data_IF_749561373894
#
_entry.id   IF_749561373894
#
_cell.length_a   1.000
_cell.length_b   1.000
_cell.length_c   1.000
_cell.angle_alpha   90.00
_cell.angle_beta   90.00
_cell.angle_gamma   90.00
#
_symmetry.space_group_name_H-M   'P 1'
#
loop_
_entity.id
_entity.type
_entity.pdbx_description
1 polymer ?
#
# COMPACT_ATOMS: atom_id res chain seq x y z
N UNK A 1 -17.68 26.70 13.17
CA UNK A 1 -18.09 25.07 13.20
C UNK A 1 -19.86 24.94 13.05
N UNK A 2 -19.50 25.07 11.26
CA UNK A 2 -20.71 24.69 10.93
C UNK A 2 -20.74 23.95 11.16
N UNK A 3 -22.42 23.53 11.31
CA UNK A 3 -23.40 22.75 11.99
C UNK A 3 -24.59 22.01 11.02
N UNK A 4 -24.19 22.19 9.92
CA UNK A 4 -24.57 21.98 8.59
C UNK A 4 -24.75 20.50 7.79
N UNK A 5 -24.06 19.67 8.09
CA UNK A 5 -23.48 18.48 8.09
C UNK A 5 -24.42 17.17 8.70
N UNK A 6 -25.15 16.21 7.81
CA UNK A 6 -25.74 15.28 9.21
C UNK A 6 -24.71 14.49 8.68
N UNK A 7 -24.02 13.34 9.87
CA UNK A 7 -23.81 12.04 9.81
C UNK A 7 -24.33 11.26 8.69
N UNK A 8 -24.88 10.96 8.75
CA UNK A 8 -25.91 9.85 8.06
C UNK A 8 -25.61 10.33 6.36
N UNK A 9 -25.35 11.56 6.39
CA UNK A 9 -24.77 11.81 4.60
C UNK A 9 -24.52 11.08 3.35
N UNK A 10 -23.19 10.60 4.27
CA UNK A 10 -22.48 9.37 3.40
C UNK A 10 -23.39 8.06 3.20
N UNK A 11 -24.19 7.93 4.37
CA UNK A 11 -24.99 6.48 3.89
C UNK A 11 -26.18 6.53 3.05
N UNK A 12 -26.40 7.98 3.25
CA UNK A 12 -27.67 8.21 2.36
C UNK A 12 -27.38 8.29 0.79
N UNK A 13 -25.85 8.78 0.46
CA UNK A 13 -25.58 8.66 -0.94
C UNK A 13 -25.22 7.14 -1.22
N UNK A 14 -24.29 6.64 -0.68
CA UNK A 14 -24.19 5.30 -0.35
C UNK A 14 -25.51 4.36 -0.44
N UNK A 15 -26.38 4.40 0.28
CA UNK A 15 -27.38 3.50 -0.10
C UNK A 15 -28.04 3.65 -1.83
N UNK A 16 -28.66 5.18 -1.85
CA UNK A 16 -28.81 5.93 -3.52
C UNK A 16 -28.00 4.64 -4.84
N UNK A 17 -26.45 5.03 -4.23
CA UNK A 17 -25.62 3.97 -5.11
C UNK A 17 -25.54 2.88 -5.76
N UNK A 18 -26.37 2.32 -4.25
CA UNK A 18 -26.01 0.63 -4.35
C UNK A 18 -27.50 -0.15 -4.44
N UNK A 19 -28.21 0.53 -4.06
CA UNK A 19 -29.77 0.49 -3.84
C UNK A 19 -30.12 0.14 -2.49
N UNK A 20 -29.09 -0.28 -1.56
CA UNK A 20 -29.15 -1.09 -0.09
C UNK A 20 -29.93 0.21 0.84
N UNK A 21 -30.61 -0.36 1.25
CA UNK A 21 -31.69 1.22 2.27
C UNK A 21 -32.03 0.12 3.47
N UNK A 22 -31.86 0.78 4.51
CA UNK A 22 -32.29 0.11 5.89
C UNK A 22 -33.24 0.95 6.43
N UNK A 23 -34.45 0.05 7.08
CA UNK A 23 -35.61 0.71 7.73
C UNK A 23 -35.03 2.10 8.11
N UNK A 24 -33.70 1.79 9.16
CA UNK A 24 -33.27 3.16 10.13
C UNK A 24 -32.91 4.06 9.18
N UNK A 25 -32.26 4.28 7.68
CA UNK A 25 -31.50 5.12 7.14
C UNK A 25 -32.68 6.03 6.42
N UNK A 26 -33.71 4.80 6.25
CA UNK A 26 -35.18 5.64 5.57
C UNK A 26 -36.12 6.30 6.05
N UNK A 27 -36.34 6.17 7.43
CA UNK A 27 -36.93 7.01 8.44
C UNK A 27 -36.00 8.12 9.18
N UNK A 28 -34.95 8.02 8.92
CA UNK A 28 -34.09 8.95 9.06
C UNK A 28 -34.09 10.27 8.16
N UNK A 29 -33.94 9.87 7.19
CA UNK A 29 -34.46 10.53 6.09
C UNK A 29 -35.51 11.63 5.56
N UNK A 30 -36.54 10.82 6.31
CA UNK A 30 -37.73 11.24 6.03
C UNK A 30 -37.49 12.70 7.49
N UNK A 31 -36.68 12.35 8.46
CA UNK A 31 -37.05 13.00 9.27
C UNK A 31 -35.64 14.49 9.23
N UNK A 32 -34.58 14.26 9.21
CA UNK A 32 -33.48 14.99 8.73
C UNK A 32 -34.02 16.09 7.34
N UNK A 33 -33.66 17.02 7.41
CA UNK A 33 -33.74 18.04 6.23
C UNK A 33 -32.24 17.65 5.54
N UNK A 34 -31.53 17.69 6.12
CA UNK A 34 -30.33 17.69 5.48
C UNK A 34 -30.22 16.56 4.25
N UNK A 35 -30.31 15.48 4.89
CA UNK A 35 -30.40 13.91 4.19
C UNK A 35 -31.36 13.96 3.29
N UNK A 36 -32.87 14.91 3.10
CA UNK A 36 -33.25 14.65 2.50
C UNK A 36 -33.19 15.48 0.85
N UNK A 37 -32.72 16.77 1.29
CA UNK A 37 -32.18 17.25 0.29
C UNK A 37 -30.68 16.24 -0.81
N UNK A 38 -29.98 16.15 0.28
CA UNK A 38 -28.95 15.39 -0.21
C UNK A 38 -29.50 14.62 -1.05
N UNK A 39 -30.58 13.40 -0.66
CA UNK A 39 -31.24 12.65 -1.50
C UNK A 39 -32.10 13.13 -3.03
N UNK A 40 -32.47 14.19 -3.23
CA UNK A 40 -33.70 14.61 -3.63
C UNK A 40 -32.11 15.30 -5.23
N UNK A 41 -30.68 15.59 -4.36
CA UNK A 41 -29.75 15.91 -5.59
C UNK A 41 -28.88 14.86 -6.37
N UNK A 42 -28.84 13.95 -5.28
CA UNK A 42 -28.25 12.84 -5.59
C UNK A 42 -29.25 12.19 -6.50
N UNK A 43 -30.61 11.66 -6.66
CA UNK A 43 -31.34 10.73 -7.47
C UNK A 43 -31.72 11.59 -8.55
N UNK A 44 -31.70 13.46 -8.70
CA UNK A 44 -31.38 14.12 -9.75
C UNK A 44 -29.99 13.98 -10.62
N UNK A 45 -29.33 13.55 -9.97
CA UNK A 45 -27.64 13.98 -10.92
C UNK A 45 -27.76 12.22 -10.87
N UNK A 46 -28.23 11.31 -10.02
CA UNK A 46 -28.26 9.82 -11.38
C UNK A 46 -29.44 9.74 -12.30
N UNK A 47 -30.36 10.28 -12.10
CA UNK A 47 -31.32 10.30 -13.34
C UNK A 47 -30.80 11.20 -14.85
N UNK A 48 -30.08 12.18 -14.37
CA UNK A 48 -29.09 13.03 -15.27
C UNK A 48 -28.00 11.96 -15.70
N UNK A 49 -27.64 11.36 -15.23
CA UNK A 49 -26.36 10.38 -15.60
C UNK A 49 -26.77 9.25 -16.32
N UNK A 50 -28.33 8.61 -16.01
CA UNK A 50 -28.54 7.78 -16.83
C UNK A 50 -28.92 8.09 -17.84
N UNK A 51 -29.88 9.37 -18.54
CA UNK A 51 -29.95 9.87 -19.64
C UNK A 51 -28.79 10.80 -20.06
N UNK A 52 -27.44 10.87 -19.92
CA UNK A 52 -26.66 10.99 -20.64
C UNK A 52 -25.62 9.26 -20.73
N UNK A 53 -26.02 8.67 -20.06
CA UNK A 53 -25.52 6.70 -20.75
C UNK A 53 -26.79 6.57 -22.01
N UNK A 54 -27.89 6.65 -22.26
CA UNK A 54 -28.40 6.47 -23.14
C UNK A 54 -28.71 7.07 -24.51
N UNK A 55 -27.62 8.32 -24.39
CA UNK A 55 -27.09 9.75 -25.82
C UNK A 55 -25.76 9.41 -25.90
N UNK A 56 -25.05 8.71 -25.13
CA UNK A 56 -23.40 8.54 -25.46
C UNK A 56 -23.38 7.57 -25.75
N UNK A 57 -23.05 7.24 -27.28
CA UNK A 57 -22.24 5.71 -27.85
C UNK A 57 -20.61 6.40 -27.35
N UNK A 58 -19.95 5.74 -26.74
CA UNK A 58 -18.77 5.84 -25.78
C UNK A 58 -17.99 6.28 -27.05
N UNK A 59 -17.54 7.71 -26.75
CA UNK A 59 -16.22 7.94 -27.79
C UNK A 59 -14.94 7.80 -28.01
N UNK A 60 -14.53 7.45 -28.75
CA UNK A 60 -12.87 6.51 -28.49
C UNK A 60 -12.16 7.21 -27.64
N UNK A 61 -12.40 8.64 -27.13
CA UNK A 61 -11.77 9.72 -26.28
C UNK A 61 -12.18 8.84 -25.16
N UNK A 62 -13.28 8.37 -24.59
CA UNK A 62 -13.19 7.79 -22.93
C UNK A 62 -12.65 6.76 -23.00
N UNK A 63 -12.98 5.57 -24.27
CA UNK A 63 -11.67 4.49 -23.74
C UNK A 63 -10.25 4.81 -23.64
N UNK A 64 -9.83 5.85 -24.32
CA UNK A 64 -8.29 6.40 -23.99
C UNK A 64 -8.45 7.11 -22.70
N UNK A 65 -9.01 7.68 -22.01
CA UNK A 65 -8.57 8.60 -21.18
C UNK A 65 -9.21 7.35 -19.88
N UNK A 66 -9.68 6.17 -19.89
CA UNK A 66 -10.14 5.20 -19.05
C UNK A 66 -8.74 4.27 -18.69
N UNK A 67 -7.65 3.97 -20.33
CA UNK A 67 -7.00 3.31 -20.49
C UNK A 67 -5.55 4.15 -19.79
N UNK A 68 -5.95 5.77 -19.88
CA UNK A 68 -4.88 6.53 -19.51
C UNK A 68 -4.61 6.55 -18.00
N UNK A 69 -5.93 6.47 -17.21
CA UNK A 69 -6.14 6.35 -16.09
C UNK A 69 -5.48 5.18 -14.93
N UNK A 70 -5.99 4.22 -15.80
CA UNK A 70 -5.74 2.40 -15.59
C UNK A 70 -3.90 3.13 -15.20
N UNK A 71 -3.27 2.98 -16.30
CA UNK A 71 -2.01 3.17 -16.47
C UNK A 71 -1.41 4.35 -15.14
N UNK A 72 -2.03 5.34 -14.85
CA UNK A 72 -1.63 6.10 -13.83
C UNK A 72 -1.78 4.75 -12.60
N UNK A 73 -2.83 4.26 -12.72
CA UNK A 73 -2.83 4.04 -11.22
C UNK A 73 -2.36 2.88 -10.87
N UNK A 74 -2.10 2.33 -12.21
CA UNK A 74 -0.96 1.10 -12.09
C UNK A 74 0.47 1.53 -11.73
N UNK A 75 0.84 2.53 -12.17
CA UNK A 75 2.15 3.51 -12.05
C UNK A 75 2.44 3.78 -10.66
N UNK A 76 1.13 4.71 -9.86
CA UNK A 76 1.06 4.51 -8.50
C UNK A 76 1.22 3.24 -7.41
N UNK A 77 0.81 2.12 -7.94
CA UNK A 77 0.66 0.87 -7.15
C UNK A 77 2.06 0.09 -7.19
N UNK A 78 2.67 0.30 -8.51
CA UNK A 78 4.05 -0.09 -8.75
C UNK A 78 5.17 0.55 -8.29
N UNK A 79 4.78 2.03 -7.69
CA UNK A 79 5.54 2.68 -6.72
C UNK A 79 5.96 2.25 -5.41
N UNK A 80 4.42 1.65 -4.63
CA UNK A 80 4.58 1.31 -3.43
C UNK A 80 5.12 -0.45 -3.32
N UNK A 81 4.74 -0.89 -4.57
CA UNK A 81 5.62 -2.52 -4.53
C UNK A 81 6.85 -2.42 -4.72
N UNK A 82 7.45 -2.13 -5.39
CA UNK A 82 9.41 -2.05 -5.35
C UNK A 82 9.68 -1.88 -4.12
N UNK A 83 9.62 -1.24 -2.39
CA UNK A 83 10.47 -1.71 -1.52
C UNK A 83 10.32 -2.88 -1.37
N UNK A 84 8.82 -3.59 -1.46
CA UNK A 84 8.25 -4.46 -0.89
C UNK A 84 9.16 -5.52 -1.30
N UNK A 85 8.86 -5.77 -2.63
CA UNK A 85 9.92 -6.69 -3.25
C UNK A 85 11.44 -6.87 -2.66
N UNK A 86 12.15 -6.12 -2.46
CA UNK A 86 13.58 -5.75 -2.31
C UNK A 86 13.76 -6.04 -0.79
N UNK A 87 12.76 -5.80 0.24
CA UNK A 87 12.95 -6.67 1.74
C UNK A 87 12.52 -7.68 1.89
N UNK A 88 11.89 -8.19 0.93
CA UNK A 88 11.04 -9.98 0.88
C UNK A 88 12.62 -10.63 0.65
N UNK A 89 13.49 -10.06 -0.72
CA UNK A 89 14.96 -10.74 -1.28
C UNK A 89 15.93 -10.60 0.31
N UNK A 90 16.05 -9.08 0.86
CA UNK A 90 16.63 -9.40 2.04
C UNK A 90 16.32 -10.09 3.18
N UNK A 91 15.38 -9.90 3.30
CA UNK A 91 14.68 -10.88 4.62
C UNK A 91 15.16 -12.53 4.24
N UNK A 92 15.42 -12.87 3.15
CA UNK A 92 15.31 -13.99 2.62
C UNK A 92 16.93 -14.52 2.57
N UNK A 93 17.70 -13.37 1.87
CA UNK A 93 19.13 -13.57 1.82
C UNK A 93 19.74 -14.15 3.60
N UNK A 94 19.18 -13.12 4.40
CA UNK A 94 19.47 -12.86 6.06
C UNK A 94 19.25 -14.42 6.24
N UNK A 95 17.55 -15.02 6.17
CA UNK A 95 17.32 -15.77 6.72
C UNK A 95 18.29 -17.50 6.06
N UNK A 96 18.60 -17.74 5.07
CA UNK A 96 19.34 -18.35 4.40
C UNK A 96 21.14 -18.46 5.00
N UNK A 97 21.31 -17.06 5.00
CA UNK A 97 23.06 -16.56 6.12
C UNK A 97 22.94 -17.21 7.20
N UNK A 98 21.73 -16.82 7.64
CA UNK A 98 21.47 -17.58 9.70
C UNK A 98 21.57 -18.86 9.54
N UNK A 99 20.43 -20.02 8.17
CA UNK A 99 20.69 -21.13 9.10
C UNK A 99 22.26 -21.66 8.24
N UNK A 100 22.75 -21.32 7.39
CA UNK A 100 23.72 -21.94 6.95
C UNK A 100 24.78 -21.55 7.61
N UNK A 101 24.82 -20.26 8.68
CA UNK A 101 25.65 -20.26 9.61
C UNK A 101 25.51 -21.49 10.72
N UNK A 102 24.11 -21.56 11.17
CA UNK A 102 23.67 -21.99 12.20
C UNK A 102 23.89 -24.20 12.20
N UNK A 103 24.09 -23.92 10.70
CA UNK A 103 24.18 -25.46 9.80
C UNK A 103 25.90 -25.90 9.58
N UNK A 104 26.52 -24.59 9.61
CA UNK A 104 28.13 -24.57 9.34
C UNK A 104 27.97 -24.93 11.47
N UNK A 105 28.03 -24.17 11.93
CA UNK A 105 28.25 -23.93 13.56
C UNK A 105 28.15 -25.48 13.46
N UNK A 106 27.09 -25.93 13.90
CA UNK A 106 26.17 -27.63 14.30
C UNK A 106 27.42 -28.71 13.24
N UNK A 107 27.50 -28.45 12.07
CA UNK A 107 28.60 -29.43 11.77
C UNK A 107 30.02 -29.23 12.05
N UNK A 108 30.75 -28.00 12.31
CA UNK A 108 31.72 -27.83 13.23
C UNK A 108 31.83 -28.23 14.69
N UNK A 109 30.30 -28.37 15.41
CA UNK A 109 29.90 -28.74 16.70
C UNK A 109 30.19 -30.53 16.38
N UNK A 110 30.63 -30.73 14.96
CA UNK A 110 30.50 -32.29 15.38
C UNK A 110 31.40 -32.77 15.95
N UNK A 111 31.72 -33.03 17.56
CA UNK A 111 31.93 -34.25 18.65
C UNK A 111 33.05 -33.58 18.91
N UNK A 112 34.29 -33.07 18.18
CA UNK A 112 35.37 -32.82 18.73
C UNK A 112 36.00 -32.34 19.80
N UNK A 113 34.64 -30.93 20.51
CA UNK A 113 34.83 -30.30 21.59
C UNK A 113 34.31 -30.38 22.85
N UNK A 114 33.71 -31.62 23.12
CA UNK A 114 34.08 -32.18 24.26
C UNK A 114 35.29 -32.34 24.95
N UNK A 115 35.91 -32.56 24.18
CA UNK A 115 37.76 -32.81 24.31
C UNK A 115 38.78 -31.48 24.95
N UNK A 116 38.60 -30.77 24.15
CA UNK A 116 39.71 -30.05 24.26
C UNK A 116 39.32 -28.11 24.26
N UNK A 117 39.06 -27.47 25.09
CA UNK A 117 39.36 -26.00 25.26
C UNK A 117 38.80 -24.85 24.40
N UNK A 118 38.27 -23.76 24.77
CA UNK A 118 37.93 -22.66 24.47
C UNK A 118 38.95 -22.22 23.79
N UNK A 119 39.09 -22.22 22.45
CA UNK A 119 39.90 -21.47 21.75
C UNK A 119 39.19 -20.51 20.90
N UNK A 120 39.71 -18.87 21.35
CA UNK A 120 39.21 -17.43 21.19
C UNK A 120 38.84 -17.07 19.73
N UNK A 121 38.71 -17.98 18.47
CA UNK A 121 39.29 -18.11 17.43
C UNK A 121 37.91 -17.60 16.36
N UNK A 122 36.56 -17.08 17.27
CA UNK A 122 35.58 -17.06 16.17
C UNK A 122 34.59 -15.86 16.51
N UNK A 123 35.24 -14.86 16.49
CA UNK A 123 35.09 -13.82 16.49
C UNK A 123 34.90 -13.18 15.12
N UNK A 124 35.87 -13.33 14.39
CA UNK A 124 35.82 -13.09 13.10
C UNK A 124 34.68 -13.05 12.16
N UNK A 125 33.68 -13.67 12.28
CA UNK A 125 33.20 -13.75 10.92
C UNK A 125 31.50 -12.99 11.73
N UNK A 126 31.21 -12.97 12.69
CA UNK A 126 30.40 -12.07 13.28
C UNK A 126 30.01 -10.34 13.06
N UNK A 127 31.38 -10.22 12.79
CA UNK A 127 31.94 -8.60 12.78
C UNK A 127 31.55 -8.69 11.04
N UNK A 128 32.11 -9.26 10.08
CA UNK A 128 31.62 -9.59 8.74
C UNK A 128 30.22 -9.41 8.49
N UNK A 129 29.15 -9.70 9.20
CA UNK A 129 28.01 -9.64 8.76
C UNK A 129 27.62 -8.23 9.25
N UNK A 130 27.82 -7.82 10.82
CA UNK A 130 27.37 -7.12 11.02
C UNK A 130 27.70 -5.80 10.28
N UNK A 131 29.39 -4.86 9.89
CA UNK A 131 29.78 -4.46 8.63
C UNK A 131 29.04 -4.99 7.33
N UNK A 132 28.18 -5.72 6.73
CA UNK A 132 27.17 -6.32 5.48
C UNK A 132 26.31 -5.72 5.66
N UNK A 133 25.72 -5.59 7.15
CA UNK A 133 24.08 -5.38 7.42
C UNK A 133 24.32 -3.43 7.46
N UNK A 134 25.14 -2.95 8.25
CA UNK A 134 25.60 -1.52 8.11
C UNK A 134 26.19 -1.17 6.61
N UNK A 135 26.32 -1.91 5.86
CA UNK A 135 26.98 -1.35 4.44
C UNK A 135 25.97 -1.10 3.76
N UNK A 136 24.69 -2.14 3.86
CA UNK A 136 23.84 -2.82 3.00
C UNK A 136 22.48 -1.27 3.37
N UNK A 137 22.66 -0.87 4.57
CA UNK A 137 21.61 -0.21 5.13
C UNK A 137 22.25 1.47 4.89
N UNK A 138 23.29 2.08 5.03
CA UNK A 138 24.00 2.98 4.68
C UNK A 138 23.98 3.09 2.94
N UNK A 139 24.23 2.20 1.90
CA UNK A 139 23.97 1.75 0.71
C UNK A 139 22.20 3.03 0.33
N UNK A 140 21.25 2.10 1.39
CA UNK A 140 20.10 2.26 0.86
C UNK A 140 19.71 3.95 1.54
N UNK A 141 20.34 4.47 1.99
CA UNK A 141 20.01 5.72 2.53
C UNK A 141 20.63 6.59 1.41
N UNK A 142 21.42 6.08 1.03
CA UNK A 142 22.18 6.87 -0.19
C UNK A 142 21.71 6.98 -1.56
N UNK A 143 20.77 5.85 -1.83
CA UNK A 143 20.34 6.07 -2.93
C UNK A 143 18.62 6.60 -2.76
N UNK A 144 17.81 6.11 -1.59
CA UNK A 144 16.63 7.20 -1.60
C UNK A 144 16.57 8.61 -1.90
N UNK A 145 18.32 9.17 -1.00
CA UNK A 145 18.45 10.39 -1.04
C UNK A 145 18.50 10.96 -2.41
N UNK A 146 19.22 10.22 -3.13
CA UNK A 146 19.37 10.68 -4.68
C UNK A 146 18.03 11.20 -6.04
N UNK A 147 17.36 9.90 -5.22
CA UNK A 147 16.41 10.08 -6.10
C UNK A 147 15.12 11.04 -5.37
N UNK A 148 14.86 11.71 -3.94
CA UNK A 148 14.31 13.06 -3.63
C UNK A 148 15.02 14.22 -4.50
N UNK A 149 16.44 14.11 -4.78
CA UNK A 149 16.84 15.46 -5.41
C UNK A 149 16.62 15.62 -6.91
N UNK A 150 16.52 14.69 -7.76
CA UNK A 150 15.56 15.04 -8.71
C UNK A 150 14.48 14.90 -8.78
N UNK A 151 13.70 15.25 -7.90
CA UNK A 151 12.10 15.41 -7.66
C UNK A 151 12.03 16.82 -7.88
N UNK A 152 12.89 17.92 -6.59
CA UNK A 152 12.94 19.20 -6.89
C UNK A 152 13.71 20.04 -8.06
N UNK A 153 14.46 19.49 -8.91
CA UNK A 153 14.76 20.04 -10.07
C UNK A 153 13.44 19.94 -11.27
N UNK A 154 12.68 19.06 -11.03
CA UNK A 154 11.52 18.87 -11.81
C UNK A 154 10.34 19.33 -12.02
N UNK A 155 10.50 20.17 -10.62
CA UNK A 155 8.69 20.73 -10.33
C UNK A 155 9.14 22.54 -10.25
#
# INVERSE_FOLDING_TARGET
>A
MNRSGCECEREVVDALRTGLWTAELKAHVESCVPCRETRRVAESLLHYAVSLRGEQVPTAADEIWRQAQMERQAMILKRATRPLIFMRLLSLGCVVAFAAWLLHGLSRFDYREILHGWALGDILPGVAIAVLCIAAGAFYMLHEGKQQGVFDVVS
#
